data_IF_147433692240
#
_entry.id   IF_147433692240
#
_cell.length_a   1.000
_cell.length_b   1.000
_cell.length_c   1.000
_cell.angle_alpha   90.00
_cell.angle_beta   90.00
_cell.angle_gamma   90.00
#
_symmetry.space_group_name_H-M   'P 1'
#
loop_
_entity.id
_entity.type
_entity.pdbx_description
1 polymer ?
#
# COMPACT_ATOMS: atom_id res chain seq x y z
N UNK A 1 0.64 -12.94 -7.17
CA UNK A 1 -0.56 -12.14 -6.59
C UNK A 1 -0.53 -10.95 -7.37
N UNK A 2 -1.60 -10.50 -7.34
CA UNK A 2 -2.38 -9.31 -8.34
C UNK A 2 -2.41 -8.12 -7.30
N UNK A 3 -1.42 -7.68 -6.23
CA UNK A 3 -1.17 -7.10 -5.52
C UNK A 3 -2.61 -6.12 -5.11
N UNK A 4 -3.38 -7.32 -4.84
CA UNK A 4 -5.17 -6.59 -4.26
C UNK A 4 -4.81 -6.69 -2.83
N UNK A 5 -5.41 -5.08 -2.31
CA UNK A 5 -5.58 -5.70 -0.87
C UNK A 5 -6.77 -6.53 -0.30
N UNK A 6 -6.45 -7.24 0.73
CA UNK A 6 -7.27 -8.44 1.30
C UNK A 6 -7.63 -8.18 2.55
N UNK A 7 -7.17 -7.28 3.23
CA UNK A 7 -7.43 -6.61 4.45
C UNK A 7 -6.96 -5.43 4.75
N UNK A 8 -7.88 -4.44 6.14
CA UNK A 8 -6.78 -2.85 6.28
C UNK A 8 -7.55 -3.44 7.77
N UNK A 9 -6.68 -2.60 8.74
CA UNK A 9 -7.01 -2.41 9.76
C UNK A 9 -7.80 -0.83 10.05
N UNK A 10 -8.51 -0.99 10.81
CA UNK A 10 -9.15 0.15 11.64
C UNK A 10 -8.49 1.56 11.43
N UNK A 11 -6.88 2.11 11.16
CA UNK A 11 -6.24 2.54 11.10
C UNK A 11 -6.32 3.39 9.86
N UNK A 12 -6.87 2.79 8.52
CA UNK A 12 -6.75 3.17 7.25
C UNK A 12 -7.90 4.09 7.50
N UNK A 13 -8.66 3.91 8.49
CA UNK A 13 -10.34 5.23 8.46
C UNK A 13 -9.72 6.41 9.05
N UNK A 14 -8.86 6.13 10.01
CA UNK A 14 -8.53 7.58 10.92
C UNK A 14 -7.00 8.22 10.50
N UNK A 15 -6.97 7.50 9.51
CA UNK A 15 -5.29 7.74 8.86
C UNK A 15 -5.27 8.22 7.44
N UNK A 16 -6.24 7.82 6.37
CA UNK A 16 -6.37 8.10 5.59
C UNK A 16 -7.91 8.56 5.09
N UNK A 17 -8.90 8.33 6.14
CA UNK A 17 -10.13 8.53 6.02
C UNK A 17 -10.62 7.63 5.10
N UNK A 18 -10.65 6.55 4.94
CA UNK A 18 -11.05 5.54 3.85
C UNK A 18 -11.58 4.52 4.38
N UNK A 19 -12.87 3.60 4.41
CA UNK A 19 -13.73 3.13 4.96
C UNK A 19 -13.00 1.34 4.34
N UNK A 20 -12.50 0.55 5.10
CA UNK A 20 -12.45 -0.86 4.63
C UNK A 20 -13.29 -1.30 2.97
N UNK A 21 -14.01 -1.44 3.25
CA UNK A 21 -15.30 -1.40 1.83
C UNK A 21 -14.75 -1.17 0.92
N UNK A 22 -14.02 0.34 0.79
CA UNK A 22 -13.75 1.11 0.13
C UNK A 22 -12.69 0.84 -0.87
N UNK A 23 -11.30 0.03 0.33
CA UNK A 23 -10.41 -0.08 -0.51
C UNK A 23 -9.95 -1.45 -0.21
N UNK A 24 -10.46 -2.65 0.07
CA UNK A 24 -10.33 -3.62 0.12
C UNK A 24 -10.73 -4.44 -1.40
N UNK A 25 -9.82 -4.98 -2.29
CA UNK A 25 -9.83 -5.81 -3.67
C UNK A 25 -9.84 -4.73 -4.60
N UNK A 26 -9.04 -3.26 -4.40
CA UNK A 26 -8.40 -2.13 -4.86
C UNK A 26 -6.71 -2.90 -4.62
N UNK A 27 -5.99 -2.21 -5.95
CA UNK A 27 -4.41 -2.41 -5.81
C UNK A 27 -4.02 -1.34 -4.95
N UNK A 28 -3.28 -1.97 -4.15
CA UNK A 28 -2.49 -1.40 -2.93
C UNK A 28 -1.72 -0.12 -3.26
N UNK A 29 -1.36 0.23 -4.67
CA UNK A 29 -0.57 1.14 -5.13
C UNK A 29 -1.40 2.48 -5.51
N UNK A 30 -3.00 2.47 -5.44
CA UNK A 30 -3.60 3.48 -5.35
C UNK A 30 -3.99 4.15 -4.37
N UNK A 31 -3.59 3.28 -2.62
CA UNK A 31 -3.48 4.38 -1.77
C UNK A 31 -2.28 5.57 -1.70
N UNK A 32 -1.12 5.31 -2.87
CA UNK A 32 -0.33 6.05 -2.91
C UNK A 32 -0.33 7.12 -3.30
N UNK A 33 0.56 8.28 -3.21
CA UNK A 33 0.48 9.29 -4.38
C UNK A 33 1.09 8.82 -5.63
N UNK A 34 0.70 9.96 -6.77
CA UNK A 34 1.20 9.26 -8.69
C UNK A 34 2.56 8.62 -8.29
N UNK A 35 3.80 9.76 -7.53
CA UNK A 35 4.57 9.70 -7.59
C UNK A 35 5.68 8.57 -7.06
N UNK A 36 4.85 7.56 -6.18
CA UNK A 36 5.44 6.16 -5.04
C UNK A 36 4.80 5.37 -6.21
N UNK A 37 4.10 5.56 -6.72
CA UNK A 37 3.19 4.15 -7.75
C UNK A 37 4.67 3.25 -8.17
N UNK A 38 4.96 3.94 -9.01
CA UNK A 38 6.88 3.21 -9.84
C UNK A 38 7.47 2.38 -8.64
N UNK A 39 7.62 3.30 -7.55
CA UNK A 39 8.96 2.92 -6.62
C UNK A 39 8.24 1.36 -5.74
N UNK A 40 6.37 1.43 -5.77
CA UNK A 40 5.86 0.76 -4.99
C UNK A 40 5.89 -0.71 -5.90
N UNK A 41 5.99 -0.25 -6.79
CA UNK A 41 5.57 -1.63 -7.75
C UNK A 41 7.01 -2.31 -7.99
N UNK A 42 8.24 -1.58 -8.33
CA UNK A 42 9.38 -1.98 -7.95
C UNK A 42 9.85 -3.17 -6.66
N UNK A 43 9.66 -2.65 -5.78
CA UNK A 43 9.33 -3.01 -4.40
C UNK A 43 8.37 -4.13 -4.22
N UNK A 44 7.61 -4.41 -4.88
CA UNK A 44 6.94 -5.13 -4.85
C UNK A 44 7.20 -6.56 -5.86
N UNK A 45 7.77 -6.31 -7.24
CA UNK A 45 8.18 -7.21 -7.63
C UNK A 45 9.30 -8.10 -7.01
N UNK A 46 10.75 -7.03 -6.41
CA UNK A 46 11.81 -7.44 -5.96
C UNK A 46 11.20 -8.73 -4.95
N UNK A 47 10.22 -8.10 -4.17
CA UNK A 47 10.11 -9.01 -2.81
C UNK A 47 9.08 -10.34 -3.43
N UNK A 48 8.53 -10.13 -4.43
CA UNK A 48 8.01 -11.62 -5.18
C UNK A 48 9.10 -12.66 -5.69
N UNK A 49 9.68 -11.96 -6.60
CA UNK A 49 10.94 -12.39 -7.01
C UNK A 49 11.95 -13.55 -6.39
N UNK A 50 12.27 -12.47 -5.58
CA UNK A 50 13.86 -12.51 -4.81
C UNK A 50 13.58 -13.16 -3.24
N UNK A 51 12.15 -13.29 -3.10
CA UNK A 51 11.90 -14.17 -1.43
C UNK A 51 12.16 -13.48 -0.93
N UNK A 52 12.82 -12.42 -0.67
CA UNK A 52 12.84 -11.27 0.55
C UNK A 52 11.96 -10.30 1.28
N UNK A 53 12.03 -10.10 2.34
CA UNK A 53 10.79 -8.83 3.28
C UNK A 53 11.74 -7.69 2.95
N UNK A 54 10.79 -6.47 2.56
CA UNK A 54 11.49 -5.13 2.47
C UNK A 54 10.09 -4.45 3.30
N UNK A 55 10.96 -3.42 3.78
CA UNK A 55 10.42 -2.06 4.38
C UNK A 55 10.86 -0.83 3.39
N UNK A 56 9.34 0.05 3.49
CA UNK A 56 10.11 1.28 3.05
C UNK A 56 8.69 2.02 3.54
N UNK A 57 8.61 3.54 3.66
CA UNK A 57 8.04 4.87 3.82
C UNK A 57 7.75 5.46 2.46
N UNK A 58 6.73 5.47 2.16
CA UNK A 58 5.81 6.20 1.48
C UNK A 58 4.94 6.88 1.71
N UNK A 59 4.40 7.92 1.17
CA UNK A 59 3.56 8.79 0.72
C UNK A 59 2.30 8.74 0.35
N UNK A 60 0.85 8.69 0.90
CA UNK A 60 -0.22 8.42 0.34
C UNK A 60 -1.18 9.79 0.62
N UNK A 61 -2.63 9.23 0.03
CA UNK A 61 -2.90 10.26 -0.09
C UNK A 61 -4.07 9.86 1.00
N UNK A 62 -5.17 10.70 1.59
CA UNK A 62 -6.13 10.78 2.25
C UNK A 62 -6.84 11.24 1.32
N UNK A 63 -8.43 10.55 2.22
CA UNK A 63 -9.54 11.04 1.36
C UNK A 63 -9.42 12.52 0.71
N UNK A 64 -9.20 13.56 2.09
CA UNK A 64 -9.50 14.53 1.63
C UNK A 64 -8.26 15.51 0.41
N UNK A 65 -7.52 14.08 0.39
CA UNK A 65 -6.38 15.03 -1.06
C UNK A 65 -5.30 15.32 -0.06
N UNK A 66 -4.93 15.44 1.10
CA UNK A 66 -3.66 15.49 2.26
C UNK A 66 -2.33 14.22 2.01
N UNK A 67 -1.58 14.75 1.92
CA UNK A 67 -0.34 13.53 1.72
C UNK A 67 -0.13 13.24 3.66
N UNK A 68 0.15 11.75 3.33
CA UNK A 68 0.78 11.36 4.72
C UNK A 68 1.92 10.37 4.35
N UNK A 69 2.76 9.85 5.01
CA UNK A 69 3.37 8.64 5.48
C UNK A 69 3.09 7.79 5.86
N UNK A 70 2.96 6.32 5.09
CA UNK A 70 2.56 5.39 5.49
C UNK A 70 4.07 4.10 5.58
N UNK A 71 4.20 3.87 6.68
CA UNK A 71 5.22 2.20 7.00
C UNK A 71 4.61 1.00 5.54
N UNK A 72 4.99 0.80 4.48
CA UNK A 72 4.56 -0.32 3.97
C UNK A 72 5.82 -1.18 4.56
N UNK A 73 4.75 -2.81 4.46
CA UNK A 73 6.25 -3.92 5.07
C UNK A 73 5.24 -4.94 4.08
N UNK A 74 6.22 -5.40 2.98
CA UNK A 74 5.67 -6.35 2.16
C UNK A 74 6.60 -7.31 2.65
N UNK A 75 6.14 -8.96 2.64
CA UNK A 75 6.68 -10.05 2.77
C UNK A 75 5.91 -10.83 1.43
N UNK A 76 6.76 -12.18 0.98
CA UNK A 76 6.46 -12.60 0.06
C UNK A 76 5.16 -13.72 0.92
N UNK A 77 4.51 -14.47 0.38
CA UNK A 77 3.49 -15.04 0.69
C UNK A 77 3.76 -16.39 -0.34
N UNK A 78 4.51 -17.45 0.89
CA UNK A 78 5.16 -18.99 0.57
C UNK A 78 4.02 -19.88 -0.62
#
# INVERSE_FOLDING_TARGET
MKGKLTSVNRAVNKVLGLAEQDVVGRHFAELLIPEEREKIKSIFEAVIKGNERKNDELKALTRDGNECFLRVQLWPEL
#
